data_IF_454015497654
#
_entry.id   IF_454015497654
#
_cell.length_a   1.000
_cell.length_b   1.000
_cell.length_c   1.000
_cell.angle_alpha   90.00
_cell.angle_beta   90.00
_cell.angle_gamma   90.00
#
_symmetry.space_group_name_H-M   'P 1'
#
loop_
_entity.id
_entity.type
_entity.pdbx_description
1 polymer ?
#
# COMPACT_ATOMS: atom_id res chain seq x y z
N UNK A 1 -5.02 4.02 19.81
CA UNK A 1 -4.14 4.32 19.11
C UNK A 1 -3.22 3.97 17.94
N UNK A 2 -2.95 4.20 17.26
CA UNK A 2 -1.95 3.14 16.44
C UNK A 2 -0.63 3.41 16.21
N UNK A 3 0.18 2.42 16.58
CA UNK A 3 1.54 3.02 16.75
C UNK A 3 2.33 3.08 15.97
N UNK A 4 3.62 3.19 15.47
CA UNK A 4 3.90 3.22 14.55
C UNK A 4 4.40 1.36 14.12
N UNK A 5 4.96 1.21 15.03
CA UNK A 5 4.85 -0.67 14.58
C UNK A 5 4.34 -1.29 14.50
N UNK A 6 2.09 -0.93 14.64
CA UNK A 6 1.39 -1.68 14.51
C UNK A 6 1.08 -1.06 12.60
N UNK A 7 1.60 0.26 12.24
CA UNK A 7 1.50 0.96 11.20
C UNK A 7 2.90 -0.36 9.93
N UNK A 8 3.66 -0.77 10.76
CA UNK A 8 4.65 -0.87 10.10
C UNK A 8 4.29 -2.53 9.67
N UNK A 9 3.74 -3.19 10.61
CA UNK A 9 2.86 -4.69 10.97
C UNK A 9 2.10 -4.89 9.03
N UNK A 10 1.03 -3.38 9.45
CA UNK A 10 -0.16 -3.47 8.15
C UNK A 10 0.38 -3.42 6.76
N UNK A 11 1.50 -2.94 7.01
CA UNK A 11 1.77 -2.67 5.74
C UNK A 11 2.81 -4.00 5.29
N UNK A 12 3.81 -4.50 5.98
CA UNK A 12 4.20 -5.84 5.70
C UNK A 12 3.43 -7.03 5.43
N UNK A 13 2.28 -7.21 6.29
CA UNK A 13 1.19 -7.99 5.73
C UNK A 13 0.28 -7.78 4.71
N UNK A 14 0.17 -5.85 3.85
CA UNK A 14 -0.37 -5.74 2.70
C UNK A 14 0.49 -6.26 1.89
N UNK A 15 1.82 -6.34 1.70
CA UNK A 15 2.85 -6.18 0.87
C UNK A 15 3.13 -8.23 0.54
N UNK A 16 2.83 -8.78 2.30
CA UNK A 16 2.45 -9.92 1.81
C UNK A 16 1.29 -10.89 1.27
N UNK A 17 0.13 -9.83 0.61
CA UNK A 17 -0.84 -10.16 -0.11
C UNK A 17 -1.92 -10.21 1.36
N UNK A 18 -1.86 -10.33 2.51
CA UNK A 18 -2.84 -10.33 3.32
C UNK A 18 -3.76 -9.31 3.27
N UNK A 19 -5.61 -9.62 2.94
CA UNK A 19 -5.94 -9.05 3.13
C UNK A 19 -6.87 -7.74 4.27
N UNK A 20 -7.08 -6.80 4.31
CA UNK A 20 -7.75 -5.85 5.27
C UNK A 20 -8.36 -6.28 6.21
N UNK A 21 -9.25 -7.00 5.84
CA UNK A 21 -10.29 -8.11 6.77
C UNK A 21 -9.53 -8.74 7.75
N UNK A 22 -8.65 -9.59 7.28
CA UNK A 22 -8.07 -10.53 8.17
C UNK A 22 -7.00 -9.63 9.31
N UNK A 23 -6.43 -8.66 8.42
CA UNK A 23 -5.43 -7.63 9.07
C UNK A 23 -6.18 -6.96 10.45
N UNK A 24 -7.49 -6.65 10.00
CA UNK A 24 -8.31 -5.80 10.92
C UNK A 24 -8.70 -6.71 11.87
N UNK A 25 -9.04 -8.06 11.81
CA UNK A 25 -9.64 -9.19 12.64
C UNK A 25 -8.37 -9.34 13.88
N UNK A 26 -7.61 -9.56 12.83
CA UNK A 26 -5.91 -9.93 14.15
C UNK A 26 -5.60 -9.15 15.05
N UNK A 27 -5.46 -8.07 14.01
CA UNK A 27 -4.81 -6.32 15.31
C UNK A 27 -6.63 -6.06 15.88
N UNK A 28 -7.95 -6.98 15.55
CA UNK A 28 -8.82 -6.09 16.32
C UNK A 28 -9.04 -4.64 16.21
N UNK A 29 -9.02 -3.97 14.88
CA UNK A 29 -8.95 -2.76 14.78
C UNK A 29 -10.08 -2.35 13.37
N UNK A 30 -10.59 -1.45 13.26
CA UNK A 30 -11.64 -0.95 12.23
C UNK A 30 -10.94 -1.12 10.95
N UNK A 31 -11.44 -2.09 9.56
CA UNK A 31 -11.07 -1.93 8.48
C UNK A 31 -10.57 -0.48 7.85
N UNK A 32 -11.13 0.35 8.32
CA UNK A 32 -11.59 1.83 8.12
C UNK A 32 -9.77 2.59 8.11
N UNK A 33 -9.10 2.07 9.48
CA UNK A 33 -8.27 2.48 9.41
C UNK A 33 -6.70 1.68 9.09
N UNK A 34 -6.82 0.48 9.12
CA UNK A 34 -5.95 -0.42 8.04
C UNK A 34 -6.16 -0.27 6.89
N UNK A 35 -7.43 0.41 6.21
CA UNK A 35 -7.12 1.13 4.91
C UNK A 35 -6.52 2.45 4.52
N UNK A 36 -6.48 3.50 5.69
CA UNK A 36 -6.20 4.56 5.65
C UNK A 36 -4.62 4.52 6.02
N UNK A 37 -4.05 3.53 6.64
CA UNK A 37 -2.77 3.16 7.15
C UNK A 37 -2.09 2.64 5.78
N UNK A 38 -2.48 1.73 4.75
CA UNK A 38 -1.94 1.47 3.60
C UNK A 38 -2.25 2.65 2.79
N UNK A 39 -3.24 3.28 2.61
CA UNK A 39 -3.29 4.60 1.61
C UNK A 39 -1.94 5.76 1.98
N UNK A 40 -1.91 6.05 3.73
CA UNK A 40 -1.01 6.59 3.78
C UNK A 40 0.66 5.97 4.13
N UNK A 41 0.72 4.62 4.06
CA UNK A 41 1.72 4.30 4.18
C UNK A 41 2.81 4.00 2.47
N UNK A 42 2.11 3.41 2.09
CA UNK A 42 1.60 3.82 0.81
C UNK A 42 1.38 4.93 0.14
N UNK A 43 2.11 6.08 0.28
CA UNK A 43 2.03 7.18 -0.81
C UNK A 43 1.63 6.00 -2.19
N UNK A 44 0.38 6.56 -2.80
CA UNK A 44 -0.12 5.94 -4.11
C UNK A 44 1.05 6.77 -5.00
N UNK A 45 2.03 5.64 -5.58
CA UNK A 45 2.79 5.27 -6.64
C UNK A 45 1.78 5.81 -7.64
N UNK A 46 1.49 7.17 -7.64
CA UNK A 46 1.08 7.55 -9.00
C UNK A 46 1.41 6.80 -9.93
N UNK A 47 0.51 6.23 -10.86
CA UNK A 47 0.96 5.24 -11.92
C UNK A 47 2.06 6.09 -12.79
N UNK A 48 3.34 5.28 -12.71
CA UNK A 48 4.65 5.68 -13.03
C UNK A 48 3.79 6.10 -15.03
N UNK A 49 3.82 7.77 -15.04
CA UNK A 49 3.18 7.56 -16.38
C UNK A 49 4.32 7.06 -17.64
N UNK A 50 3.65 5.72 -18.35
CA UNK A 50 4.01 5.20 -19.16
C UNK A 50 5.11 6.09 -19.47
N UNK A 51 6.43 4.97 -19.78
CA UNK A 51 7.62 5.39 -20.22
C UNK A 51 7.55 6.26 -21.52
N UNK A 52 7.72 7.06 -22.26
CA UNK A 52 7.85 7.58 -23.37
C UNK A 52 8.51 6.67 -24.28
N UNK A 53 8.07 5.99 -25.30
CA UNK A 53 8.64 5.21 -25.89
C UNK A 53 10.01 5.97 -26.17
N UNK A 54 11.30 5.47 -26.37
CA UNK A 54 12.28 5.93 -26.90
C UNK A 54 12.06 6.34 -28.76
N UNK A 55 12.23 7.60 -29.67
CA UNK A 55 11.82 7.88 -30.40
C UNK A 55 12.28 7.21 -31.66
N UNK A 56 12.04 6.45 -31.99
CA UNK A 56 12.69 5.61 -33.30
C UNK A 56 13.00 6.71 -34.15
N UNK A 57 14.61 5.95 -33.87
CA UNK A 57 15.31 7.13 -35.08
C UNK A 57 14.89 6.03 -36.27
N UNK A 58 14.33 7.03 -37.49
CA UNK A 58 14.07 6.39 -38.77
C UNK A 58 15.56 6.63 -39.43
N UNK A 59 16.41 5.94 -39.83
CA UNK A 59 17.32 5.94 -40.83
C UNK A 59 17.52 6.03 -41.94
#
# INVERSE_FOLDING_TARGET
MVTARIRDMILDWHDKGISVDETANVLKLPENQISDIIKAGHPKKQPEPPRPEPPAFDI
#
